data_IF_155463346097
#
_entry.id   IF_155463346097
#
_cell.length_a   1.000
_cell.length_b   1.000
_cell.length_c   1.000
_cell.angle_alpha   90.00
_cell.angle_beta   90.00
_cell.angle_gamma   90.00
#
_symmetry.space_group_name_H-M   'P 1'
#
loop_
_entity.id
_entity.type
_entity.pdbx_description
1 polymer ?
#
# COMPACT_ATOMS: atom_id res chain seq x y z
N UNK A 1 -13.65 5.11 -5.47
CA UNK A 1 -12.40 5.46 -5.60
C UNK A 1 -11.70 4.02 -5.94
N UNK A 2 -11.78 3.10 -4.40
CA UNK A 2 -11.11 1.37 -4.29
C UNK A 2 -11.71 0.27 -5.43
N UNK A 3 -12.74 0.93 -5.91
CA UNK A 3 -13.02 -0.28 -7.06
C UNK A 3 -12.96 0.25 -8.00
N UNK A 4 -12.68 1.51 -8.51
CA UNK A 4 -12.41 2.08 -10.06
C UNK A 4 -10.72 1.74 -10.23
N UNK A 5 -10.06 1.61 -8.97
CA UNK A 5 -8.96 1.01 -8.93
C UNK A 5 -8.98 -0.49 -9.22
N UNK A 6 -9.49 -1.28 -8.53
CA UNK A 6 -9.40 -2.73 -8.84
C UNK A 6 -9.94 -2.73 -10.26
N UNK A 7 -10.90 -2.47 -10.79
CA UNK A 7 -11.22 -2.93 -12.20
C UNK A 7 -10.37 -1.83 -13.21
N UNK A 8 -9.67 -1.15 -13.09
CA UNK A 8 -8.61 -0.56 -13.82
C UNK A 8 -7.54 -1.04 -14.03
N UNK A 9 -7.10 -1.84 -12.85
CA UNK A 9 -5.86 -2.67 -12.27
C UNK A 9 -5.96 -4.01 -13.03
N UNK A 10 -7.03 -4.51 -13.15
CA UNK A 10 -7.48 -5.67 -14.08
C UNK A 10 -7.72 -5.48 -15.44
N UNK A 11 -8.19 -4.37 -16.51
CA UNK A 11 -8.01 -4.12 -17.65
C UNK A 11 -6.39 -3.63 -17.73
N UNK A 12 -5.62 -3.41 -16.46
CA UNK A 12 -4.29 -3.26 -17.46
C UNK A 12 -3.62 -4.27 -17.02
N UNK A 13 -4.06 -5.46 -16.37
CA UNK A 13 -3.30 -6.94 -16.19
C UNK A 13 -2.35 -6.88 -15.03
N UNK A 14 -2.50 -5.91 -14.31
CA UNK A 14 -1.89 -5.55 -12.97
C UNK A 14 -2.07 -6.60 -11.88
N UNK A 15 -1.72 -7.63 -11.27
CA UNK A 15 -1.70 -8.12 -10.05
C UNK A 15 -1.95 -7.01 -8.82
N UNK A 16 -2.90 -6.88 -7.96
CA UNK A 16 -3.09 -6.48 -6.72
C UNK A 16 -3.38 -7.16 -5.44
N UNK A 17 -3.44 -6.76 -4.52
CA UNK A 17 -3.83 -7.28 -2.97
C UNK A 17 -4.85 -6.23 -2.55
N UNK A 18 -5.96 -6.18 -1.60
CA UNK A 18 -6.75 -5.33 -1.23
C UNK A 18 -6.94 -5.70 -0.03
N UNK A 19 -6.31 -4.80 1.22
CA UNK A 19 -6.55 -5.47 2.36
C UNK A 19 -6.01 -3.97 3.51
N UNK A 20 -6.13 -4.54 4.58
CA UNK A 20 -5.52 -3.57 5.39
C UNK A 20 -3.88 -3.67 5.83
N UNK A 21 -3.73 -2.29 6.29
CA UNK A 21 -2.18 -1.77 6.07
C UNK A 21 -2.23 -1.22 7.88
N UNK A 22 -0.55 -1.26 7.73
CA UNK A 22 -0.91 -0.42 9.23
C UNK A 22 0.01 0.45 8.61
N UNK A 23 -0.59 1.99 9.58
CA UNK A 23 0.26 3.42 9.33
C UNK A 23 1.23 3.38 10.84
N UNK A 24 2.37 3.41 10.88
CA UNK A 24 2.84 3.21 11.95
C UNK A 24 4.27 4.50 12.01
N UNK A 25 4.40 4.94 13.14
CA UNK A 25 5.17 6.26 13.32
C UNK A 25 6.72 5.96 13.65
N UNK A 26 6.69 4.31 13.87
CA UNK A 26 8.10 3.97 14.00
C UNK A 26 8.50 3.23 12.70
N UNK A 27 9.90 3.80 12.41
CA UNK A 27 10.39 3.22 11.37
C UNK A 27 11.09 2.23 11.94
N UNK A 28 11.74 1.72 13.07
CA UNK A 28 12.66 1.30 13.68
C UNK A 28 12.10 0.93 14.92
N UNK A 29 10.95 -0.45 14.95
CA UNK A 29 11.28 -0.74 16.28
C UNK A 29 11.91 -1.25 17.35
N UNK A 30 12.04 -1.43 18.72
CA UNK A 30 12.14 -2.62 19.30
C UNK A 30 11.86 -3.85 18.69
N UNK A 31 10.53 -4.41 18.86
CA UNK A 31 10.56 -5.21 18.18
C UNK A 31 9.91 -5.58 17.39
N UNK A 32 10.24 -6.48 16.16
CA UNK A 32 9.90 -6.45 15.03
C UNK A 32 8.76 -6.59 14.23
N UNK A 33 8.02 -6.03 13.56
CA UNK A 33 6.37 -5.98 13.28
C UNK A 33 6.17 -7.75 12.90
N UNK A 34 7.09 -8.70 12.57
CA UNK A 34 6.73 -9.89 12.51
C UNK A 34 6.37 -10.43 13.95
N UNK A 35 6.65 -9.87 14.88
CA UNK A 35 5.86 -10.83 16.06
C UNK A 35 4.76 -9.99 16.45
N UNK A 36 4.46 -8.75 16.04
CA UNK A 36 3.47 -8.63 16.56
C UNK A 36 1.76 -9.14 16.02
N UNK A 37 1.82 -9.88 15.76
CA UNK A 37 0.56 -10.71 15.02
C UNK A 37 -0.43 -10.43 14.26
N UNK A 38 0.14 -9.28 13.57
CA UNK A 38 -0.71 -8.77 12.67
C UNK A 38 -0.98 -9.81 11.40
N UNK A 39 0.24 -10.22 10.98
CA UNK A 39 -0.31 -11.31 9.65
C UNK A 39 -1.09 -11.96 10.18
N UNK A 40 -1.79 -12.43 11.52
CA UNK A 40 -2.96 -13.53 11.90
C UNK A 40 -4.34 -12.64 11.73
N UNK A 41 -3.80 -11.47 11.49
CA UNK A 41 -5.22 -10.40 11.73
C UNK A 41 -5.29 -9.90 9.66
N UNK A 42 -4.37 -10.54 9.04
CA UNK A 42 -4.65 -10.12 7.60
C UNK A 42 -4.24 -8.97 7.11
N UNK A 43 -3.35 -8.34 8.11
CA UNK A 43 -2.76 -7.23 7.39
C UNK A 43 -1.51 -7.97 6.71
N UNK A 44 -1.63 -6.50 5.48
CA UNK A 44 -0.94 -6.87 4.04
C UNK A 44 0.13 -6.39 4.59
N UNK A 45 0.95 -5.37 4.55
CA UNK A 45 2.08 -4.35 4.61
C UNK A 45 1.98 -3.02 5.62
N UNK A 46 2.98 -2.60 6.04
CA UNK A 46 3.33 -1.22 6.71
C UNK A 46 3.86 -0.61 6.09
N UNK A 47 3.03 0.98 6.42
CA UNK A 47 3.29 2.15 5.68
C UNK A 47 3.34 3.21 6.88
N UNK A 48 3.67 4.43 6.62
CA UNK A 48 3.39 5.48 7.75
C UNK A 48 2.43 6.55 7.28
N UNK A 49 1.38 6.53 6.62
CA UNK A 49 0.51 7.86 6.08
C UNK A 49 -1.16 7.36 5.77
N UNK A 50 -1.61 6.32 5.78
CA UNK A 50 -2.61 5.97 5.17
C UNK A 50 -3.43 6.65 5.92
N UNK A 51 -3.20 6.15 7.37
CA UNK A 51 -4.14 6.32 8.86
C UNK A 51 -5.03 8.06 9.17
N UNK A 52 -3.58 8.62 8.60
CA UNK A 52 -4.02 10.24 8.55
C UNK A 52 -4.55 10.95 7.03
N UNK A 53 -4.27 10.29 5.85
CA UNK A 53 -4.89 10.55 4.63
C UNK A 53 -6.61 10.33 4.96
N UNK A 54 -6.74 8.72 5.43
CA UNK A 54 -8.54 8.44 5.30
C UNK A 54 -9.00 9.16 6.58
N UNK A 55 -8.17 9.30 7.76
CA UNK A 55 -9.13 10.27 8.95
C UNK A 55 -9.17 11.97 7.96
N UNK A 56 -7.84 12.23 7.33
CA UNK A 56 -8.34 13.81 6.96
C UNK A 56 -9.59 13.65 5.74
N UNK A 57 -9.33 13.19 5.25
CA UNK A 57 -10.87 12.83 3.96
C UNK A 57 -11.50 12.68 4.46
N UNK A 58 -12.23 11.77 5.46
CA UNK A 58 -13.37 11.19 5.75
C UNK A 58 -13.79 12.68 6.84
N UNK A 59 -12.70 13.78 7.77
CA UNK A 59 -12.95 14.71 8.21
C UNK A 59 -13.37 15.53 7.34
N UNK A 60 -13.11 15.90 6.36
CA UNK A 60 -13.32 17.13 4.94
C UNK A 60 -14.42 16.48 4.04
N UNK A 61 -14.76 15.31 4.39
CA UNK A 61 -16.02 14.99 3.04
C UNK A 61 -14.91 15.02 1.71
N UNK A 62 -13.98 14.62 1.61
CA UNK A 62 -13.04 14.25 0.32
C UNK A 62 -12.72 12.78 0.24
N UNK A 63 -12.16 12.30 -0.70
CA UNK A 63 -12.11 10.80 -1.70
C UNK A 63 -10.47 10.72 -1.37
N UNK A 64 -10.70 9.79 -0.48
CA UNK A 64 -9.23 9.32 -0.92
C UNK A 64 -8.52 8.17 -1.27
N UNK A 65 -7.65 7.39 -1.48
CA UNK A 65 -7.27 5.92 -1.50
C UNK A 65 -5.53 5.88 -1.61
N UNK A 66 -5.19 5.22 -0.79
CA UNK A 66 -3.83 4.77 -0.94
C UNK A 66 -3.40 3.83 -1.63
N UNK A 67 -2.43 3.22 -2.37
CA UNK A 67 -1.83 2.57 -3.13
C UNK A 67 -0.52 2.28 -3.29
N UNK A 68 -0.13 1.15 -3.05
CA UNK A 68 1.38 0.44 -2.53
C UNK A 68 2.28 -0.49 -3.59
N UNK A 69 3.02 0.52 -3.44
CA UNK A 69 4.38 -0.66 -3.94
C UNK A 69 5.05 -1.74 -3.04
N UNK A 70 4.91 -2.54 -2.93
CA UNK A 70 5.61 -3.48 -1.70
C UNK A 70 7.66 -3.46 -2.23
N UNK A 71 8.08 -2.76 -1.41
CA UNK A 71 9.79 -2.67 -1.76
C UNK A 71 10.24 -3.74 -0.71
N UNK A 72 10.19 -4.33 0.17
CA UNK A 72 10.92 -4.99 1.25
C UNK A 72 9.54 -5.51 1.97
N UNK A 73 9.98 -7.15 2.29
CA UNK A 73 9.60 -8.42 2.85
C UNK A 73 10.04 -8.08 4.24
N UNK A 74 9.33 -7.68 5.56
CA UNK A 74 9.22 -7.85 6.69
C UNK A 74 9.74 -8.76 7.37
N UNK A 75 8.78 -10.01 7.00
CA UNK A 75 9.21 -11.25 7.19
C UNK A 75 10.47 -12.38 6.46
N UNK A 76 10.48 -11.93 5.41
CA UNK A 76 11.37 -13.06 4.65
C UNK A 76 12.90 -12.25 4.32
N UNK A 77 12.75 -10.88 4.87
CA UNK A 77 13.99 -9.82 4.50
C UNK A 77 14.36 -9.81 3.15
N UNK A 78 13.39 -9.95 2.05
CA UNK A 78 13.94 -9.94 0.46
C UNK A 78 13.36 -8.11 0.31
N UNK A 79 15.06 -7.58 -0.14
CA UNK A 79 14.53 -6.29 -0.70
C UNK A 79 14.14 -6.48 -2.00
N UNK A 80 13.48 -5.85 -2.75
CA UNK A 80 13.54 -5.57 -4.19
C UNK A 80 14.30 -4.54 -4.81
N UNK A 81 15.34 -4.84 -5.72
CA UNK A 81 16.41 -4.06 -6.41
C UNK A 81 16.04 -2.81 -6.90
N UNK A 82 17.01 -2.32 -7.40
CA UNK A 82 16.29 -0.72 -8.17
C UNK A 82 15.37 -1.04 -9.52
N UNK A 83 15.60 -1.92 -10.07
CA UNK A 83 15.29 -1.88 -11.17
C UNK A 83 13.69 -2.49 -11.34
N UNK A 84 13.49 -3.47 -10.12
CA UNK A 84 11.99 -3.90 -9.57
C UNK A 84 11.40 -2.84 -9.04
N UNK A 85 11.83 -2.38 -8.38
CA UNK A 85 11.35 -0.74 -7.57
C UNK A 85 10.91 0.09 -8.93
N UNK A 86 11.44 0.45 -9.88
CA UNK A 86 11.42 1.44 -11.05
C UNK A 86 10.18 1.17 -11.96
N UNK A 87 10.29 -0.37 -12.39
CA UNK A 87 8.94 -0.99 -13.03
C UNK A 87 7.41 -0.92 -11.95
N UNK A 88 7.92 -1.30 -10.68
CA UNK A 88 6.69 -1.46 -10.04
C UNK A 88 5.96 0.00 -9.84
N UNK A 89 7.06 0.98 -9.62
CA UNK A 89 6.20 2.07 -9.23
C UNK A 89 5.85 2.89 -10.51
N UNK A 90 5.92 2.45 -11.70
CA UNK A 90 5.85 3.19 -13.07
C UNK A 90 3.93 2.55 -12.84
N UNK A 91 3.88 1.37 -12.81
CA UNK A 91 2.90 0.63 -12.83
C UNK A 91 1.81 0.94 -11.68
N UNK A 92 2.21 0.65 -10.89
CA UNK A 92 1.67 2.12 -9.65
C UNK A 92 1.30 3.62 -10.12
N UNK A 93 2.04 3.99 -10.38
CA UNK A 93 1.42 5.72 -10.69
C UNK A 93 0.55 5.53 -11.93
N UNK A 94 0.66 4.58 -13.02
CA UNK A 94 -0.15 4.87 -14.36
C UNK A 94 -1.51 4.50 -13.70
N UNK A 95 -1.88 3.58 -12.99
CA UNK A 95 -2.86 3.13 -12.28
C UNK A 95 -3.53 4.21 -11.33
N UNK A 96 -2.62 4.85 -10.31
CA UNK A 96 -3.05 6.31 -9.79
C UNK A 96 -3.75 7.08 -10.50
N UNK A 97 -3.35 7.54 -12.09
CA UNK A 97 -3.24 8.23 -12.67
C UNK A 97 -4.86 8.23 -13.12
N UNK A 98 -4.90 6.74 -13.59
CA UNK A 98 -6.49 6.58 -14.70
C UNK A 98 -7.31 6.74 -13.89
N UNK A 99 -7.11 6.35 -12.46
CA UNK A 99 -8.63 6.32 -11.61
C UNK A 99 -8.65 8.19 -10.93
N UNK A 100 -7.72 8.86 -11.30
CA UNK A 100 -7.99 10.42 -10.65
C UNK A 100 -8.64 11.44 -11.64
N UNK A 101 -8.69 10.85 -12.75
CA UNK A 101 -9.47 11.59 -13.66
C UNK A 101 -11.52 11.50 -13.48
#
# INVERSE_FOLDING_TARGET
MLQAAVDKARELGLELKVGNVISSDIFYPEEDYSTLDWTKMGVLSVEMESAALYTLAARHGKQALSILTVSDHLVTGVKASADERQKSFTAMMELALEIAE
#
